data_IF_904957484004
#
_entry.id   IF_904957484004
#
_cell.length_a   1.000
_cell.length_b   1.000
_cell.length_c   1.000
_cell.angle_alpha   90.00
_cell.angle_beta   90.00
_cell.angle_gamma   90.00
#
_symmetry.space_group_name_H-M   'P 1'
#
loop_
_entity.id
_entity.type
_entity.pdbx_description
1 polymer ?
#
# COMPACT_ATOMS: atom_id res chain seq x y z
N UNK A 1 1.67 -3.79 -17.45
CA UNK A 1 -0.28 -4.05 -17.00
C UNK A 1 -0.35 -2.59 -17.79
N UNK A 2 -0.06 -1.49 -16.86
CA UNK A 2 -0.45 0.29 -17.37
C UNK A 2 0.29 0.63 -18.88
N UNK A 3 1.05 -0.05 -19.52
CA UNK A 3 1.58 0.13 -20.43
C UNK A 3 0.86 -0.31 -21.60
N UNK A 4 0.08 -1.72 -21.18
CA UNK A 4 -0.13 -2.48 -22.37
C UNK A 4 -2.16 -1.65 -22.45
N UNK A 5 -2.62 -0.61 -21.70
CA UNK A 5 -3.58 0.21 -21.16
C UNK A 5 -3.38 1.62 -21.92
N UNK A 6 -2.36 1.55 -22.63
CA UNK A 6 -2.17 3.27 -23.12
C UNK A 6 -2.43 4.28 -21.64
N UNK A 7 -1.58 3.78 -20.48
CA UNK A 7 -1.76 4.48 -19.26
C UNK A 7 -3.36 5.07 -18.86
N UNK A 8 -4.00 4.54 -19.49
CA UNK A 8 -5.47 4.38 -18.71
C UNK A 8 -6.06 3.20 -18.80
N UNK A 9 -6.76 3.18 -17.76
CA UNK A 9 -7.95 1.82 -17.10
C UNK A 9 -9.32 2.41 -17.13
N UNK A 10 -10.10 1.30 -17.20
CA UNK A 10 -11.35 1.79 -17.42
C UNK A 10 -12.02 2.26 -15.77
N UNK A 11 -13.06 2.34 -15.66
CA UNK A 11 -13.82 2.83 -14.45
C UNK A 11 -14.14 1.57 -14.04
N UNK A 12 -14.69 0.50 -14.16
CA UNK A 12 -15.07 -0.52 -14.12
C UNK A 12 -13.48 -1.41 -13.89
N UNK A 13 -12.74 -1.62 -14.17
CA UNK A 13 -11.16 -1.98 -14.01
C UNK A 13 -10.38 -1.83 -13.04
N UNK A 14 -10.62 -0.59 -12.80
CA UNK A 14 -10.47 0.22 -11.72
C UNK A 14 -10.76 -0.12 -10.16
N UNK A 15 -12.21 0.19 -10.59
CA UNK A 15 -13.22 -0.27 -9.38
C UNK A 15 -12.38 -1.61 -8.73
N UNK A 16 -12.78 -2.54 -9.39
CA UNK A 16 -12.36 -4.09 -9.14
C UNK A 16 -10.61 -4.19 -8.51
N UNK A 17 -9.91 -3.69 -9.38
CA UNK A 17 -8.23 -3.33 -8.33
C UNK A 17 -8.78 -2.82 -7.12
N UNK A 18 -9.47 -1.72 -7.20
CA UNK A 18 -9.42 -0.87 -6.39
C UNK A 18 -9.72 -1.65 -4.64
N UNK A 19 -11.12 -2.07 -5.01
CA UNK A 19 -11.80 -3.71 -3.94
C UNK A 19 -10.67 -4.70 -3.77
N UNK A 20 -9.79 -5.17 -4.27
CA UNK A 20 -8.53 -6.12 -4.16
C UNK A 20 -7.71 -5.30 -3.11
N UNK A 21 -7.08 -4.16 -3.52
CA UNK A 21 -6.09 -3.76 -3.02
C UNK A 21 -6.21 -2.84 -1.70
N UNK A 22 -7.52 -2.62 -0.94
CA UNK A 22 -8.10 -2.12 0.26
C UNK A 22 -7.82 -3.76 0.80
N UNK A 23 -8.59 -4.72 0.41
CA UNK A 23 -8.80 -6.20 0.95
C UNK A 23 -6.84 -6.03 1.65
N UNK A 24 -5.87 -6.23 0.39
CA UNK A 24 -4.52 -6.44 1.18
C UNK A 24 -4.11 -5.56 1.84
N UNK A 25 -4.43 -4.16 1.83
CA UNK A 25 -3.98 -3.31 2.89
C UNK A 25 -4.75 -3.60 3.94
N UNK A 26 -6.20 -3.62 4.20
CA UNK A 26 -6.71 -4.24 5.57
C UNK A 26 -5.90 -5.11 5.81
N UNK A 27 -5.60 -6.45 5.35
CA UNK A 27 -5.10 -7.45 5.60
C UNK A 27 -3.65 -7.40 6.16
N UNK A 28 -3.02 -6.65 5.72
CA UNK A 28 -1.95 -6.31 5.81
C UNK A 28 -1.96 -5.40 7.72
N UNK A 29 -2.57 -4.46 7.63
CA UNK A 29 -3.14 -3.59 8.78
C UNK A 29 -3.22 -4.48 10.00
N UNK A 30 -4.03 -5.01 9.47
CA UNK A 30 -4.63 -6.85 10.83
C UNK A 30 -3.48 -7.44 11.23
N UNK A 31 -2.17 -7.60 10.66
CA UNK A 31 -1.11 -7.79 10.85
C UNK A 31 0.21 -6.79 11.78
N UNK A 32 -0.69 -5.91 12.06
CA UNK A 32 0.01 -4.74 12.87
C UNK A 32 1.10 -3.53 12.10
N UNK A 33 0.99 -3.92 10.99
CA UNK A 33 1.91 -3.48 9.83
C UNK A 33 1.77 -1.97 8.96
N UNK A 34 2.02 -1.52 8.63
CA UNK A 34 1.68 -0.71 7.33
C UNK A 34 2.52 -0.66 6.67
N UNK A 35 2.66 -0.63 5.21
CA UNK A 35 3.57 -1.11 3.98
C UNK A 35 3.76 0.32 4.00
N UNK A 36 3.82 1.62 3.89
CA UNK A 36 4.49 3.12 3.86
C UNK A 36 5.36 3.00 2.43
N UNK A 37 4.85 2.16 1.47
CA UNK A 37 4.96 2.71 0.04
C UNK A 37 3.74 1.98 -0.67
N UNK A 38 3.00 2.63 -1.09
CA UNK A 38 2.04 1.66 -1.92
C UNK A 38 2.07 2.74 -2.85
N UNK A 39 2.03 2.01 -4.16
CA UNK A 39 2.08 2.45 -5.93
C UNK A 39 2.13 0.90 -6.18
N UNK A 40 1.36 1.60 -7.95
CA UNK A 40 1.46 0.68 -8.81
C UNK A 40 2.45 -0.79 -8.96
N UNK A 41 3.49 -0.61 -8.91
CA UNK A 41 4.60 -0.96 -9.06
C UNK A 41 4.54 -2.30 -7.94
N UNK A 42 4.01 -2.09 -6.69
CA UNK A 42 4.57 -2.94 -5.57
C UNK A 42 2.88 -4.14 -5.47
N UNK A 43 1.88 -3.61 -6.48
CA UNK A 43 0.49 -4.37 -6.70
C UNK A 43 0.65 -5.34 -8.15
N UNK A 44 0.80 -6.68 -7.79
CA UNK A 44 1.21 -7.45 -9.07
C UNK A 44 -0.12 -8.33 -9.28
N UNK A 45 -0.34 -8.97 -10.70
CA UNK A 45 -1.72 -9.80 -11.12
C UNK A 45 -0.81 -11.05 -11.07
N UNK A 46 -1.33 -12.18 -10.17
CA UNK A 46 -1.43 -13.77 -10.59
C UNK A 46 -1.44 -14.20 -12.07
N UNK A 47 -0.83 -15.38 -11.77
CA UNK A 47 -0.88 -16.29 -13.14
C UNK A 47 -1.50 -17.16 -13.12
N UNK A 48 -1.89 -17.55 -14.33
CA UNK A 48 -2.42 -18.87 -15.09
C UNK A 48 -4.16 -18.37 -14.46
N UNK A 49 -4.40 -19.74 -13.53
CA UNK A 49 -5.65 -19.90 -12.71
C UNK A 49 -5.97 -18.62 -11.89
N UNK A 50 -5.21 -17.52 -11.15
CA UNK A 50 -4.62 -16.81 -10.47
C UNK A 50 -5.11 -15.52 -10.92
N UNK A 51 -5.21 -15.46 -12.24
CA UNK A 51 -5.40 -14.26 -13.01
C UNK A 51 -5.96 -13.10 -12.67
N UNK A 52 -6.93 -13.18 -11.65
CA UNK A 52 -8.17 -12.28 -11.46
C UNK A 52 -7.32 -12.29 -10.03
N UNK A 53 -6.33 -12.56 -9.75
CA UNK A 53 -5.81 -12.10 -8.51
C UNK A 53 -4.75 -11.23 -8.14
N UNK A 54 -5.36 -9.91 -7.65
CA UNK A 54 -4.14 -8.49 -6.74
C UNK A 54 -3.53 -8.99 -5.79
N UNK A 55 -1.80 -8.94 -5.94
CA UNK A 55 -1.82 -9.28 -4.73
C UNK A 55 -0.35 -8.05 -4.49
N UNK A 56 0.04 -7.39 -3.10
CA UNK A 56 0.76 -6.59 -2.43
C UNK A 56 2.39 -7.68 -2.29
N UNK A 57 3.43 -6.72 -3.14
CA UNK A 57 4.12 -6.82 -2.73
C UNK A 57 5.54 -5.86 -2.16
N UNK A 58 6.81 -6.25 -1.78
CA UNK A 58 7.76 -5.04 -1.40
C UNK A 58 7.51 -4.84 0.07
N UNK A 59 7.84 -5.52 1.19
CA UNK A 59 7.78 -5.44 2.58
C UNK A 59 8.89 -4.23 2.86
N UNK A 60 9.96 -4.03 2.00
CA UNK A 60 10.96 -3.39 2.24
C UNK A 60 10.94 -2.04 3.46
N UNK A 61 10.06 -1.34 3.00
CA UNK A 61 9.95 -0.08 4.23
C UNK A 61 8.43 -0.49 5.23
N UNK A 62 7.97 -1.49 4.73
CA UNK A 62 7.21 -1.75 6.20
C UNK A 62 7.83 -1.26 7.38
N UNK A 63 6.28 -1.26 8.25
CA UNK A 63 6.85 -0.91 9.72
C UNK A 63 5.17 -1.40 11.01
N UNK A 64 5.85 -1.62 11.77
CA UNK A 64 4.98 -1.99 13.06
C UNK A 64 4.23 -0.67 13.22
N UNK A 65 3.02 -0.88 13.21
CA UNK A 65 2.26 0.98 13.43
C UNK A 65 1.69 0.65 15.24
N UNK A 66 1.27 -0.47 15.48
CA UNK A 66 0.74 -1.05 16.98
C UNK A 66 1.47 -2.31 17.38
N UNK A 67 1.14 -1.58 18.78
CA UNK A 67 1.90 -3.23 19.33
C UNK A 67 0.50 -4.70 18.95
N UNK A 68 1.53 -5.69 18.61
CA UNK A 68 0.50 -6.99 18.30
C UNK A 68 -0.69 -7.80 19.23
N UNK A 69 -0.01 -7.59 20.34
CA UNK A 69 -1.29 -8.19 21.64
C UNK A 69 -1.80 -7.15 22.50
N UNK A 70 -1.29 -5.64 22.39
CA UNK A 70 -2.36 -4.98 23.38
C UNK A 70 -2.77 -4.30 22.27
N UNK A 71 -2.58 -3.98 21.18
CA UNK A 71 -2.83 -2.92 19.97
C UNK A 71 -2.88 -1.41 19.95
N UNK A 72 -2.06 -1.60 20.93
CA UNK A 72 -1.46 0.46 21.24
C UNK A 72 -0.79 0.72 20.33
N UNK A 73 -1.39 1.92 19.92
CA UNK A 73 -0.88 2.55 18.32
C UNK A 73 0.56 3.10 19.11
N UNK A 74 1.54 3.34 18.10
CA UNK A 74 3.18 3.46 18.52
C UNK A 74 2.86 5.33 18.59
N UNK A 75 4.01 6.05 19.36
CA UNK A 75 3.67 7.80 19.60
C UNK A 75 3.39 8.21 18.63
N UNK A 76 2.55 9.49 18.28
CA UNK A 76 3.07 10.21 17.17
C UNK A 76 4.20 11.56 17.08
N UNK A 77 5.18 11.12 16.09
CA UNK A 77 6.26 11.75 15.48
C UNK A 77 6.45 12.69 14.31
N UNK A 78 6.92 13.47 14.42
CA UNK A 78 7.21 14.25 13.15
C UNK A 78 8.98 13.95 13.10
N UNK A 79 9.85 15.54 12.05
CA UNK A 79 10.74 15.57 11.63
C UNK A 79 11.56 14.21 10.87
N UNK A 80 10.35 13.01 10.02
CA UNK A 80 11.08 12.27 9.75
C UNK A 80 11.58 12.57 8.29
N UNK A 81 12.62 12.09 7.79
CA UNK A 81 12.51 12.05 6.48
C UNK A 81 12.00 11.60 5.38
N UNK A 82 11.48 11.88 3.87
CA UNK A 82 10.44 11.43 3.41
C UNK A 82 10.99 9.73 3.03
N UNK A 83 9.94 9.18 3.80
CA UNK A 83 9.77 7.32 3.39
C UNK A 83 8.72 6.93 2.35
N UNK A 84 9.44 6.35 1.58
CA UNK A 84 8.12 5.71 0.14
C UNK A 84 8.27 6.63 -1.17
N UNK A 85 7.66 6.55 -2.42
CA UNK A 85 7.45 7.30 -3.49
C UNK A 85 7.22 8.67 -3.53
N UNK A 86 7.39 9.89 -3.68
CA UNK A 86 7.00 10.84 -3.47
C UNK A 86 5.55 11.10 -4.14
N UNK A 87 5.15 10.48 -5.21
CA UNK A 87 4.11 10.89 -6.27
C UNK A 87 2.67 10.57 -5.43
N UNK A 88 3.33 9.14 -4.58
CA UNK A 88 1.97 8.28 -4.32
C UNK A 88 2.05 8.70 -2.61
N UNK A 89 2.92 9.26 -2.07
CA UNK A 89 3.30 9.36 -0.68
C UNK A 89 1.99 10.23 0.26
N UNK A 90 1.76 10.28 1.65
CA UNK A 90 0.58 11.16 1.87
C UNK A 90 1.18 12.43 1.92
N UNK A 91 0.10 13.62 2.20
CA UNK A 91 0.75 15.18 2.33
C UNK A 91 1.47 15.20 3.89
N UNK A 92 0.61 14.12 4.94
CA UNK A 92 1.38 14.16 6.07
C UNK A 92 2.71 13.58 5.99
N UNK A 93 3.16 12.53 5.21
CA UNK A 93 4.71 11.76 4.95
C UNK A 93 5.23 12.96 4.40
N UNK A 94 4.87 13.98 3.60
CA UNK A 94 5.69 14.90 2.53
C UNK A 94 6.25 16.28 4.09
N UNK A 95 5.19 16.62 4.77
CA UNK A 95 5.21 17.21 6.36
C UNK A 95 6.17 16.70 7.22
N UNK A 96 6.65 15.61 7.20
CA UNK A 96 7.83 15.09 7.70
C UNK A 96 7.16 13.92 9.20
N UNK A 97 5.71 13.70 9.10
CA UNK A 97 4.84 12.98 10.00
C UNK A 97 5.43 11.77 9.81
N UNK A 98 5.26 10.82 10.85
CA UNK A 98 5.80 9.49 10.44
C UNK A 98 4.21 9.04 10.42
N UNK A 99 3.86 7.95 9.78
CA UNK A 99 3.30 6.89 9.22
C UNK A 99 3.58 5.92 10.49
#
# INVERSE_FOLDING_TARGET
>A
VFNLCHRRVSLKSTLMLADQMLLRIEYFHSKSYIHRDIKPDNFLIGKGQRSNIVYIIDFGLAKKYQNPETKVHGPYRENKNLTGTARYTSVNTHLGIEQ
#
